data_IF_044245346571
#
_entry.id   IF_044245346571
#
_cell.length_a   1.000
_cell.length_b   1.000
_cell.length_c   1.000
_cell.angle_alpha   90.00
_cell.angle_beta   90.00
_cell.angle_gamma   90.00
#
_symmetry.space_group_name_H-M   'P 1'
#
loop_
_entity.id
_entity.type
_entity.pdbx_description
1 polymer ?
#
# COMPACT_ATOMS: atom_id res chain seq x y z
N UNK A 1 12.96 -0.45 11.42
CA UNK A 1 12.99 1.50 11.84
C UNK A 1 12.87 2.05 10.25
N UNK A 2 12.16 1.70 9.23
CA UNK A 2 12.43 2.37 8.51
C UNK A 2 11.37 3.15 8.30
N UNK A 3 9.91 2.74 8.72
CA UNK A 3 8.58 3.33 8.32
C UNK A 3 8.21 4.58 9.58
N UNK A 4 9.28 4.96 10.34
CA UNK A 4 8.79 6.09 10.84
C UNK A 4 9.61 7.42 9.77
N UNK A 5 10.39 7.26 9.37
CA UNK A 5 11.29 8.34 8.65
C UNK A 5 10.03 9.19 6.95
N UNK A 6 8.94 8.43 6.81
CA UNK A 6 8.22 8.67 5.57
C UNK A 6 7.37 9.60 6.26
N UNK A 7 7.53 10.12 7.47
CA UNK A 7 6.18 10.86 8.20
C UNK A 7 6.88 12.13 8.57
N UNK A 8 7.90 12.40 8.00
CA UNK A 8 8.44 13.96 8.22
C UNK A 8 9.26 14.08 9.87
N UNK A 9 9.42 12.67 10.44
CA UNK A 9 10.36 12.94 11.70
C UNK A 9 11.85 13.23 11.50
N UNK A 10 12.44 14.34 11.84
CA UNK A 10 14.03 14.81 12.20
C UNK A 10 14.07 13.90 13.52
N UNK A 11 15.00 13.44 13.21
CA UNK A 11 15.79 12.78 15.16
C UNK A 11 15.75 13.25 15.85
N UNK A 12 16.15 14.88 15.40
CA UNK A 12 16.43 15.53 16.27
C UNK A 12 15.80 16.45 17.24
N UNK A 13 14.21 16.54 16.68
CA UNK A 13 13.13 16.71 16.85
C UNK A 13 11.87 16.41 18.40
N UNK A 14 12.34 16.23 19.49
CA UNK A 14 11.10 16.52 20.18
C UNK A 14 9.73 16.22 19.29
N UNK A 15 8.56 15.48 19.77
CA UNK A 15 8.12 14.98 19.47
C UNK A 15 6.64 16.03 20.37
N UNK A 16 5.86 16.67 19.86
CA UNK A 16 5.06 17.24 20.42
C UNK A 16 3.76 16.79 20.96
N UNK A 17 3.36 16.65 21.97
CA UNK A 17 2.34 16.38 22.54
C UNK A 17 0.96 15.68 21.46
N UNK A 18 0.85 16.85 20.89
CA UNK A 18 -0.05 16.92 19.54
C UNK A 18 0.19 15.35 18.20
N UNK A 19 1.18 15.07 18.19
CA UNK A 19 1.92 14.64 17.35
C UNK A 19 1.98 13.08 17.63
N UNK A 20 2.10 12.88 19.03
CA UNK A 20 2.50 11.95 19.83
C UNK A 20 1.09 11.53 19.86
N UNK A 21 -0.01 12.61 20.23
CA UNK A 21 -1.58 11.88 20.63
C UNK A 21 -1.96 11.60 18.80
N UNK A 22 -1.62 12.06 17.88
CA UNK A 22 -1.96 11.91 15.98
C UNK A 22 -1.49 10.32 15.87
N UNK A 23 -0.20 9.95 16.47
CA UNK A 23 0.73 8.96 16.09
C UNK A 23 -0.35 7.68 16.89
N UNK A 24 -0.81 7.67 18.12
CA UNK A 24 -1.83 6.91 19.11
C UNK A 24 -2.86 6.71 17.84
N UNK A 25 -3.46 7.31 17.72
CA UNK A 25 -4.50 7.35 16.80
C UNK A 25 -4.47 6.83 15.35
N UNK A 26 -3.69 6.95 14.82
CA UNK A 26 -3.25 6.29 13.37
C UNK A 26 -2.80 4.70 13.96
N UNK A 27 -2.13 4.67 15.49
CA UNK A 27 -1.68 3.02 15.55
C UNK A 27 -3.08 2.14 15.71
N UNK A 28 -4.25 2.94 16.55
CA UNK A 28 -5.15 2.41 17.23
C UNK A 28 -6.13 1.83 15.43
N UNK A 29 -5.93 2.81 14.35
CA UNK A 29 -6.63 2.73 13.26
C UNK A 29 -6.18 1.68 13.03
N UNK A 30 -5.20 1.28 12.52
CA UNK A 30 -4.54 -0.19 11.96
C UNK A 30 -4.62 -1.10 12.68
N UNK A 31 -4.26 -0.97 14.15
CA UNK A 31 -4.69 -2.41 15.17
C UNK A 31 -5.95 -3.25 15.13
N UNK A 32 -6.98 -2.13 14.51
CA UNK A 32 -8.92 -2.16 14.10
C UNK A 32 -8.60 -3.41 13.05
N UNK A 33 -7.99 -2.92 11.70
CA UNK A 33 -8.29 -3.49 10.80
C UNK A 33 -7.13 -4.22 10.21
N UNK A 34 -5.90 -4.59 11.21
CA UNK A 34 -5.06 -5.32 10.85
C UNK A 34 -5.18 -6.94 10.79
N UNK A 35 -6.62 -7.29 10.97
CA UNK A 35 -6.98 -8.66 10.57
C UNK A 35 -7.37 -8.57 9.59
N UNK A 36 -8.06 -7.79 8.79
CA UNK A 36 -7.99 -7.62 7.21
C UNK A 36 -6.87 -7.92 6.46
N UNK A 37 -5.75 -7.00 6.89
CA UNK A 37 -4.68 -6.98 6.09
C UNK A 37 -3.76 -8.05 5.97
N UNK A 38 -4.32 -9.94 6.72
CA UNK A 38 -3.80 -10.92 6.52
C UNK A 38 -3.68 -11.36 5.42
N UNK A 39 -3.01 -11.37 4.32
CA UNK A 39 -3.10 -12.00 3.07
C UNK A 39 -1.66 -13.04 2.98
N UNK A 40 -2.03 -14.19 2.32
CA UNK A 40 -0.99 -15.63 1.86
C UNK A 40 -0.22 -15.05 1.19
N UNK A 41 1.05 -14.91 1.25
CA UNK A 41 2.55 -15.01 1.05
C UNK A 41 2.38 -15.12 -0.73
N UNK A 42 1.87 -16.64 -0.64
CA UNK A 42 1.97 -17.15 -2.48
C UNK A 42 0.62 -16.60 -3.32
N UNK A 43 -0.60 -16.61 -2.63
CA UNK A 43 -1.63 -15.53 -3.38
C UNK A 43 -0.83 -14.15 -3.64
N UNK A 44 -0.27 -13.15 -2.98
CA UNK A 44 0.57 -12.22 -3.09
C UNK A 44 1.49 -12.30 -4.59
N UNK A 45 2.13 -13.31 -3.92
CA UNK A 45 3.50 -13.56 -5.72
C UNK A 45 2.57 -14.03 -6.84
N UNK A 46 1.54 -14.59 -6.69
CA UNK A 46 0.68 -15.25 -7.84
C UNK A 46 0.44 -14.11 -8.24
N UNK A 47 -0.34 -12.94 -7.39
CA UNK A 47 -1.38 -11.87 -8.16
C UNK A 47 -0.42 -11.20 -8.46
N UNK A 48 0.98 -10.46 -8.00
CA UNK A 48 1.57 -9.58 -8.67
C UNK A 48 2.85 -9.86 -9.49
N UNK A 49 3.25 -11.15 -9.65
CA UNK A 49 5.13 -11.40 -10.38
C UNK A 49 3.73 -12.88 -11.03
N UNK A 50 3.14 -13.42 -10.82
CA UNK A 50 2.66 -14.35 -11.78
C UNK A 50 3.17 -15.64 -11.51
N UNK A 51 4.05 -15.94 -10.19
CA UNK A 51 4.49 -16.88 -9.93
C UNK A 51 4.34 -16.90 -8.20
N UNK A 52 3.65 -18.34 -7.61
CA UNK A 52 3.19 -18.52 -6.50
C UNK A 52 4.65 -19.17 -5.80
N UNK A 53 6.05 -18.03 -5.37
CA UNK A 53 6.80 -18.19 -4.52
C UNK A 53 6.86 -17.93 -3.44
N UNK A 54 7.78 -18.09 -2.40
CA UNK A 54 8.05 -17.31 -1.22
C UNK A 54 8.65 -16.14 -1.29
N UNK A 55 8.77 -15.10 -0.31
CA UNK A 55 9.33 -14.17 -0.77
C UNK A 55 10.59 -14.36 0.01
N UNK A 56 11.52 -15.09 0.50
CA UNK A 56 12.83 -15.74 0.21
C UNK A 56 13.43 -15.46 -1.11
N UNK A 57 12.51 -15.73 -1.63
CA UNK A 57 12.97 -16.17 -3.78
C UNK A 57 12.96 -15.19 -4.55
N UNK A 58 12.72 -13.77 -3.76
CA UNK A 58 12.15 -12.91 -4.47
C UNK A 58 13.38 -11.98 -5.02
N UNK A 59 13.42 -11.46 -6.18
CA UNK A 59 14.52 -10.66 -6.57
C UNK A 59 14.09 -9.51 -5.70
N UNK A 60 15.39 -8.43 -5.33
CA UNK A 60 15.29 -6.89 -4.94
C UNK A 60 13.92 -6.41 -5.46
N UNK A 61 13.79 -6.11 -6.80
CA UNK A 61 12.55 -5.49 -7.89
C UNK A 61 11.10 -6.27 -7.53
N UNK A 62 11.55 -7.63 -6.90
CA UNK A 62 9.89 -7.86 -7.27
C UNK A 62 9.88 -7.80 -5.61
N UNK A 63 10.78 -7.58 -4.66
CA UNK A 63 10.16 -7.78 -3.33
C UNK A 63 10.01 -6.18 -3.15
N UNK A 64 10.22 -5.03 -3.82
CA UNK A 64 9.93 -3.69 -3.51
C UNK A 64 8.70 -3.69 -4.26
N UNK A 65 8.34 -4.13 -5.26
CA UNK A 65 7.11 -4.24 -5.90
C UNK A 65 5.80 -4.78 -5.26
N UNK A 66 5.90 -5.82 -4.26
CA UNK A 66 4.66 -6.31 -3.87
C UNK A 66 4.78 -5.38 -2.24
N UNK A 67 5.79 -4.95 -1.71
CA UNK A 67 6.15 -3.82 -0.59
C UNK A 67 5.45 -2.97 -1.15
N UNK A 68 5.41 -2.04 -2.28
CA UNK A 68 4.42 -1.23 -3.00
C UNK A 68 3.19 -1.91 -2.51
N UNK A 69 2.19 -2.72 -2.88
CA UNK A 69 1.53 -3.29 -3.00
C UNK A 69 0.72 -3.45 -1.59
N UNK A 70 1.56 -3.79 -0.89
CA UNK A 70 1.01 -4.59 0.74
C UNK A 70 0.97 -2.84 1.52
N UNK A 71 1.77 -1.43 1.30
CA UNK A 71 1.29 -0.53 1.55
C UNK A 71 0.29 -0.53 0.88
N UNK A 72 -0.09 -0.30 0.19
CA UNK A 72 -2.03 0.24 -0.51
C UNK A 72 -2.41 -0.36 0.04
N UNK A 73 -2.48 -1.48 0.05
CA UNK A 73 -3.69 -2.42 0.94
C UNK A 73 -3.66 -2.35 2.46
N UNK A 74 -3.01 -1.85 3.27
CA UNK A 74 -2.79 -1.30 4.51
C UNK A 74 -3.41 0.13 4.58
N UNK A 75 -2.89 0.99 3.93
CA UNK A 75 -3.59 2.88 3.33
C UNK A 75 -5.02 2.29 3.07
N UNK A 76 -5.68 1.74 1.63
CA UNK A 76 -7.24 1.18 1.66
C UNK A 76 -7.78 0.85 3.00
N UNK A 77 -7.40 -0.47 3.82
CA UNK A 77 -7.98 -0.79 4.94
C UNK A 77 -8.38 -0.03 6.01
N UNK A 78 -6.88 1.06 6.05
CA UNK A 78 -6.86 2.23 7.58
C UNK A 78 -7.20 2.87 7.16
N UNK A 79 -7.40 3.60 5.99
CA UNK A 79 -8.42 5.05 5.28
C UNK A 79 -9.54 5.18 4.80
N UNK A 80 -9.65 4.21 3.84
CA UNK A 80 -10.55 3.92 2.79
C UNK A 80 -11.41 3.20 3.41
N UNK A 81 -11.99 2.66 4.16
CA UNK A 81 -12.34 1.34 4.16
C UNK A 81 -13.74 1.20 4.02
N UNK A 82 -14.45 2.45 4.00
CA UNK A 82 -15.60 2.99 3.30
C UNK A 82 -15.64 2.91 1.86
N UNK A 83 -15.21 2.53 1.30
CA UNK A 83 -14.89 2.46 -0.08
C UNK A 83 -14.68 0.59 -0.51
N UNK A 84 -14.46 0.27 0.28
CA UNK A 84 -14.28 -1.61 0.39
C UNK A 84 -15.55 -2.28 -0.37
N UNK A 85 -15.61 -3.22 -1.23
CA UNK A 85 -16.53 -4.00 -1.46
C UNK A 85 -17.10 -4.66 -0.30
N UNK A 86 -18.27 -5.04 0.15
CA UNK A 86 -18.97 -6.03 0.65
C UNK A 86 -19.59 -7.23 0.21
N UNK A 87 -19.40 -8.38 -0.08
CA UNK A 87 -17.64 -8.64 0.85
C UNK A 87 -16.81 -8.55 0.57
N UNK A 88 -15.36 -8.48 1.15
CA UNK A 88 -13.56 -8.09 1.23
C UNK A 88 -13.59 -8.75 -0.21
N UNK A 89 -13.11 -8.53 -1.39
CA UNK A 89 -12.39 -9.16 -2.08
C UNK A 89 -11.43 -9.59 -1.79
N UNK A 90 -11.08 -10.96 -2.63
CA UNK A 90 -9.33 -11.71 -1.77
C UNK A 90 -8.45 -10.89 -2.82
N UNK A 91 -7.32 -10.50 -2.36
CA UNK A 91 -5.83 -9.88 -2.73
C UNK A 91 -5.86 -9.52 -4.59
N UNK A 92 -6.23 -10.40 -5.46
CA UNK A 92 -6.19 -10.26 -6.61
C UNK A 92 -6.89 -9.44 -7.45
N UNK A 93 -8.55 -10.20 -6.28
CA UNK A 93 -9.67 -9.02 -7.14
C UNK A 93 -9.44 -7.50 -6.35
N UNK A 94 -9.52 -7.29 -5.66
CA UNK A 94 -9.32 -6.09 -4.78
C UNK A 94 -7.86 -5.28 -5.96
N UNK A 95 -6.79 -5.84 -5.88
CA UNK A 95 -5.75 -5.37 -6.75
C UNK A 95 -6.57 -4.95 -8.35
N UNK A 96 -7.33 -6.02 -8.87
CA UNK A 96 -7.28 -5.27 -9.74
C UNK A 96 -8.51 -4.62 -10.26
N UNK A 97 -9.86 -4.30 -8.79
CA UNK A 97 -10.57 -3.42 -8.64
C UNK A 97 -10.25 -1.97 -7.92
N UNK A 98 -9.00 -1.61 -7.50
CA UNK A 98 -8.09 -0.53 -7.25
C UNK A 98 -7.88 -0.12 -8.25
N UNK A 99 -7.44 -0.80 -9.58
CA UNK A 99 -6.88 -0.51 -11.02
C UNK A 99 -7.60 -0.18 -11.95
N UNK A 100 -8.83 -0.37 -11.20
CA UNK A 100 -9.86 -0.30 -12.54
C UNK A 100 -10.68 1.26 -11.83
N UNK A 101 -10.58 1.57 -10.42
CA UNK A 101 -10.39 3.11 -10.01
C UNK A 101 -9.19 3.97 -9.76
N UNK A 102 -9.36 4.32 -10.65
CA UNK A 102 -8.54 5.48 -10.67
C UNK A 102 -7.76 6.64 -9.87
N UNK A 103 -9.11 7.29 -9.70
CA UNK A 103 -9.66 8.23 -9.01
C UNK A 103 -9.02 7.92 -7.43
N UNK A 104 -10.06 6.54 -6.97
CA UNK A 104 -9.28 5.92 -5.68
C UNK A 104 -7.93 5.73 -5.02
N UNK A 105 -7.14 4.94 -6.19
CA UNK A 105 -6.13 4.37 -6.27
C UNK A 105 -4.94 5.36 -6.08
N UNK A 106 -5.13 6.27 -6.86
CA UNK A 106 -4.40 8.05 -6.36
C UNK A 106 -4.20 8.33 -5.32
N UNK A 107 -5.76 8.57 -4.65
CA UNK A 107 -5.54 9.17 -3.03
C UNK A 107 -5.03 7.90 -2.26
N UNK A 108 -5.24 6.64 -2.41
CA UNK A 108 -4.93 5.98 -1.33
C UNK A 108 -3.17 5.90 -1.77
N UNK A 109 -2.39 5.69 -2.42
CA UNK A 109 -0.84 5.78 -3.28
C UNK A 109 -0.32 7.23 -2.34
N UNK A 110 -1.33 8.25 -2.53
CA UNK A 110 -1.06 9.35 -1.94
C UNK A 110 -0.62 9.27 -0.59
N UNK A 111 -1.45 8.32 0.02
CA UNK A 111 -1.53 7.97 1.87
C UNK A 111 -0.55 6.92 1.95
N UNK A 112 -0.39 5.97 1.09
CA UNK A 112 0.40 4.45 1.26
C UNK A 112 2.19 5.41 1.47
N UNK A 113 2.23 6.17 0.69
CA UNK A 113 3.79 6.75 0.55
C UNK A 113 4.36 6.88 -0.68
N UNK A 114 5.32 7.68 -1.04
CA UNK A 114 5.83 8.48 -2.27
C UNK A 114 6.26 7.05 -3.15
N UNK A 115 7.25 6.43 -2.41
CA UNK A 115 7.80 5.05 -3.41
C UNK A 115 6.58 3.90 -3.30
N UNK A 116 5.60 4.14 -3.33
CA UNK A 116 4.26 3.42 -3.91
C UNK A 116 4.05 3.23 -5.36
N UNK A 117 4.38 4.90 -5.42
CA UNK A 117 3.62 5.37 -6.93
C UNK A 117 4.13 4.67 -8.20
N UNK A 118 5.72 4.46 -8.04
CA UNK A 118 6.28 3.80 -9.52
C UNK A 118 5.76 2.30 -9.78
N UNK A 119 4.91 2.01 -8.96
CA UNK A 119 4.63 0.74 -9.12
C UNK A 119 3.21 0.26 -9.86
N UNK A 120 1.94 1.72 -9.63
CA UNK A 120 0.95 2.20 -9.97
C UNK A 120 0.87 2.61 -10.99
N UNK A 121 1.48 3.57 -11.06
CA UNK A 121 1.82 5.13 -12.17
C UNK A 121 2.51 4.44 -13.30
N UNK A 122 1.66 4.50 -14.38
CA UNK A 122 2.47 3.75 -15.90
C UNK A 122 3.64 5.07 -15.80
N UNK A 123 4.74 5.00 -16.40
CA UNK A 123 5.77 5.57 -16.26
C UNK A 123 5.59 6.88 -17.52
N UNK A 124 5.41 7.78 -16.83
CA UNK A 124 4.44 8.90 -17.75
C UNK A 124 3.45 8.87 -18.83
N UNK A 125 2.55 9.31 -19.12
CA UNK A 125 1.34 9.75 -19.98
C UNK A 125 1.79 9.92 -21.45
N UNK A 126 3.26 10.38 -21.58
CA UNK A 126 3.79 11.12 -22.47
C UNK A 126 4.57 10.05 -23.46
N UNK A 127 4.23 8.84 -23.21
CA UNK A 127 5.08 7.53 -24.26
C UNK A 127 3.84 6.88 -24.76
N UNK A 128 2.54 7.07 -25.16
CA UNK A 128 1.76 7.13 -26.08
C UNK A 128 2.22 7.93 -27.23
N UNK A 129 3.14 7.59 -28.10
CA UNK A 129 2.96 7.56 -29.41
C UNK A 129 1.84 7.25 -29.89
N UNK A 130 1.71 8.28 -30.56
CA UNK A 130 0.12 8.85 -31.44
C UNK A 130 0.37 7.53 -32.64
N UNK A 131 -0.33 6.82 -32.69
CA UNK A 131 -1.22 5.84 -33.80
C UNK A 131 -2.02 6.56 -34.86
#
# INVERSE_FOLDING_TARGET
MAFLRSWGYAKDRPLTSYQEQRLNELLDKYHEVQHENFVDELDVTQALIGRAIPFSELTVQEANKIAAHLNVRIALHTYFSEYLPSPAPDFAQETEWLNSDRPLLNRVIARAGWDTGEYFLSPYPLDKESE
#
